data_IF_612782041895
#
_entry.id   IF_612782041895
#
_cell.length_a   1.000
_cell.length_b   1.000
_cell.length_c   1.000
_cell.angle_alpha   90.00
_cell.angle_beta   90.00
_cell.angle_gamma   90.00
#
_symmetry.space_group_name_H-M   'P 1'
#
loop_
_entity.id
_entity.type
_entity.pdbx_description
1 polymer ?
#
# COMPACT_ATOMS: atom_id res chain seq x y z
N UNK A 1 18.37 35.79 -14.53
CA UNK A 1 18.96 35.69 -12.93
C UNK A 1 19.51 33.67 -13.36
N UNK A 2 21.16 33.83 -13.74
CA UNK A 2 21.17 32.70 -14.03
C UNK A 2 21.75 31.18 -13.03
N UNK A 3 20.97 30.32 -13.26
CA UNK A 3 20.89 28.58 -12.61
C UNK A 3 22.69 28.42 -12.85
N UNK A 4 23.18 28.27 -11.38
CA UNK A 4 24.53 27.66 -11.56
C UNK A 4 24.58 26.42 -11.59
N UNK A 5 25.32 25.90 -12.49
CA UNK A 5 24.97 23.77 -13.32
C UNK A 5 26.57 23.87 -12.00
N UNK A 6 27.24 24.05 -11.52
CA UNK A 6 27.99 23.75 -10.69
C UNK A 6 27.47 23.34 -9.42
N UNK A 7 26.30 23.12 -8.89
CA UNK A 7 25.58 22.49 -7.48
C UNK A 7 24.94 21.10 -7.49
N UNK A 8 24.82 20.96 -8.54
CA UNK A 8 24.20 19.82 -8.69
C UNK A 8 26.30 18.39 -8.71
N UNK A 9 25.89 17.95 -7.80
CA UNK A 9 26.92 17.26 -7.13
C UNK A 9 26.76 15.78 -7.60
N UNK A 10 28.15 15.32 -8.28
CA UNK A 10 28.03 14.01 -8.89
C UNK A 10 27.18 13.00 -8.11
N UNK A 11 26.49 13.02 -8.90
CA UNK A 11 25.21 11.43 -8.06
C UNK A 11 26.51 10.42 -7.92
N UNK A 12 27.28 9.92 -6.97
CA UNK A 12 27.81 8.40 -7.29
C UNK A 12 26.90 7.75 -7.12
N UNK A 13 26.91 6.87 -8.31
CA UNK A 13 26.15 5.19 -8.50
C UNK A 13 26.93 4.49 -7.11
N UNK A 14 25.89 4.58 -6.46
CA UNK A 14 25.90 3.60 -4.96
C UNK A 14 25.37 3.89 -4.19
N UNK A 15 24.58 5.18 -3.92
CA UNK A 15 23.89 5.69 -2.91
C UNK A 15 22.68 5.66 -2.78
N UNK A 16 21.78 4.62 -2.42
CA UNK A 16 20.15 4.36 -2.30
C UNK A 16 19.59 5.63 -1.82
N UNK A 17 19.25 6.53 -2.96
CA UNK A 17 18.34 7.35 -2.55
C UNK A 17 17.17 6.68 -1.93
N UNK A 18 16.40 7.39 -0.86
CA UNK A 18 15.52 6.76 0.04
C UNK A 18 14.07 6.98 -0.75
N UNK A 19 13.39 5.71 -1.21
CA UNK A 19 12.34 5.41 -1.63
C UNK A 19 11.57 6.46 -3.21
N UNK A 20 11.14 6.38 -3.90
CA UNK A 20 10.09 7.17 -4.44
C UNK A 20 9.99 6.30 -5.85
N UNK A 21 10.64 5.55 -6.30
CA UNK A 21 10.40 4.51 -7.18
C UNK A 21 9.98 2.98 -6.95
N UNK A 22 9.94 1.87 -7.28
CA UNK A 22 10.09 0.50 -7.35
C UNK A 22 11.98 0.62 -8.08
N UNK A 23 12.24 -0.06 -7.67
CA UNK A 23 14.00 -0.52 -7.76
C UNK A 23 13.97 -1.76 -8.93
N UNK A 24 14.65 -1.49 -10.04
CA UNK A 24 14.38 -2.58 -10.76
C UNK A 24 15.44 -4.26 -10.49
N UNK A 25 16.14 -4.07 -9.56
CA UNK A 25 16.43 -5.24 -8.64
C UNK A 25 15.46 -5.64 -7.64
N UNK A 26 13.96 -4.98 -7.47
CA UNK A 26 13.09 -5.54 -7.40
C UNK A 26 12.94 -6.28 -5.81
N UNK A 27 13.57 -5.14 -4.65
CA UNK A 27 13.00 -6.06 -3.45
C UNK A 27 10.93 -6.23 -3.22
N UNK A 28 10.51 -5.25 -4.29
CA UNK A 28 9.04 -5.85 -4.01
C UNK A 28 8.56 -6.52 -5.64
N UNK A 29 8.35 -7.74 -4.92
CA UNK A 29 7.94 -8.94 -6.03
C UNK A 29 7.31 -9.45 -5.22
N UNK A 30 6.53 -10.51 -6.04
CA UNK A 30 6.49 -11.82 -5.53
C UNK A 30 7.33 -13.10 -5.00
N UNK A 31 6.81 -13.31 -4.08
CA UNK A 31 7.90 -14.67 -3.27
C UNK A 31 8.78 -13.53 -2.61
N UNK A 32 8.46 -12.61 -2.43
CA UNK A 32 9.69 -12.12 -1.88
C UNK A 32 10.13 -12.15 0.41
N UNK A 33 9.13 -13.83 0.65
CA UNK A 33 9.32 -14.28 1.58
C UNK A 33 7.95 -13.93 2.69
N UNK A 34 7.13 -13.57 2.20
CA UNK A 34 5.52 -13.62 2.78
C UNK A 34 4.80 -14.73 3.48
N UNK A 35 5.50 -16.06 2.93
CA UNK A 35 5.05 -16.93 3.78
C UNK A 35 5.67 -17.29 5.42
N UNK A 36 6.67 -16.63 5.29
CA UNK A 36 7.31 -16.74 6.86
C UNK A 36 7.10 -15.73 7.77
N UNK A 37 6.45 -14.69 7.02
CA UNK A 37 5.61 -13.78 8.12
C UNK A 37 3.91 -14.09 7.85
N UNK A 38 3.86 -14.83 7.25
CA UNK A 38 2.08 -15.23 7.54
C UNK A 38 2.20 -16.47 8.81
N UNK A 39 3.49 -17.17 8.69
CA UNK A 39 3.83 -18.49 9.49
C UNK A 39 3.91 -17.22 10.62
N UNK A 40 5.13 -16.60 11.06
CA UNK A 40 5.24 -16.21 12.69
C UNK A 40 4.23 -15.26 12.89
N UNK A 41 3.33 -14.86 11.88
CA UNK A 41 1.95 -14.39 12.76
C UNK A 41 0.95 -15.07 12.57
N UNK A 42 0.89 -16.45 12.75
CA UNK A 42 -0.91 -16.83 12.36
C UNK A 42 -1.52 -16.97 11.24
N UNK A 43 -0.74 -16.79 9.85
CA UNK A 43 -2.03 -16.23 8.95
C UNK A 43 -1.38 -17.12 7.97
N UNK A 44 -1.05 -18.27 8.54
CA UNK A 44 -1.20 -19.41 7.34
C UNK A 44 -2.28 -19.90 6.92
N UNK A 45 -2.83 -19.86 5.28
CA UNK A 45 -4.19 -19.93 4.80
C UNK A 45 -5.23 -19.55 5.15
N UNK A 46 -4.72 -18.38 5.40
CA UNK A 46 -5.82 -16.96 5.92
C UNK A 46 -5.79 -16.20 4.27
N UNK A 47 -6.83 -15.32 4.57
CA UNK A 47 -7.08 -14.27 3.42
C UNK A 47 -6.67 -13.16 4.13
N UNK A 48 -5.70 -12.34 3.80
CA UNK A 48 -5.09 -11.13 4.32
C UNK A 48 -5.29 -10.05 4.03
N UNK A 49 -5.67 -8.85 4.54
CA UNK A 49 -5.44 -7.82 3.63
C UNK A 49 -4.36 -7.06 4.43
N UNK A 50 -3.27 -6.50 3.57
CA UNK A 50 -2.27 -5.94 4.23
C UNK A 50 -2.38 -4.22 3.90
N UNK A 51 -2.15 -3.72 4.98
CA UNK A 51 -1.73 -1.92 4.96
C UNK A 51 -0.30 -1.60 5.77
N UNK A 52 0.35 -1.27 5.06
CA UNK A 52 2.02 -0.69 4.78
C UNK A 52 1.79 0.60 4.68
N UNK A 53 2.17 1.68 6.47
CA UNK A 53 1.88 2.90 6.26
C UNK A 53 2.31 3.57 7.53
N UNK A 54 2.56 4.93 7.84
CA UNK A 54 2.76 5.46 8.72
C UNK A 54 1.64 5.34 9.80
N UNK A 55 1.20 4.96 11.07
CA UNK A 55 -0.44 4.74 11.74
C UNK A 55 -0.54 6.32 11.69
N UNK A 56 -1.21 7.33 11.02
CA UNK A 56 -1.76 9.21 10.72
C UNK A 56 -3.08 8.86 10.37
N UNK A 57 -4.01 9.66 10.94
CA UNK A 57 -5.19 9.82 10.55
C UNK A 57 -5.84 9.77 9.03
N UNK A 58 -4.98 10.41 8.57
CA UNK A 58 -4.47 10.20 6.80
C UNK A 58 -4.82 9.09 5.68
N UNK A 59 -4.10 8.47 6.14
CA UNK A 59 -3.75 6.78 5.83
C UNK A 59 -5.09 6.26 5.76
N UNK A 60 -5.84 6.37 6.60
CA UNK A 60 -7.39 5.50 6.57
C UNK A 60 -7.51 4.95 7.10
N UNK A 61 -6.22 3.99 8.41
CA UNK A 61 -6.56 2.68 8.67
C UNK A 61 -7.68 2.27 10.09
N UNK A 62 -8.17 3.68 10.17
CA UNK A 62 -9.42 3.91 10.86
C UNK A 62 -10.48 3.47 10.24
N UNK A 63 -10.44 3.84 8.83
CA UNK A 63 -11.67 3.31 7.47
C UNK A 63 -12.24 1.78 7.65
N UNK A 64 -10.64 1.28 7.48
CA UNK A 64 -10.38 0.15 7.52
C UNK A 64 -10.64 -1.14 8.51
N UNK A 65 -10.67 -0.35 9.82
CA UNK A 65 -10.94 -1.17 11.12
C UNK A 65 -12.38 -0.97 11.15
N UNK A 66 -13.39 -0.06 10.71
CA UNK A 66 -14.77 0.00 10.85
C UNK A 66 -15.42 -0.32 9.38
N UNK A 67 -14.75 -0.46 8.70
CA UNK A 67 -15.22 -1.65 7.71
C UNK A 67 -15.14 -3.03 7.79
N UNK A 68 -13.88 -3.28 9.03
CA UNK A 68 -13.44 -4.77 9.08
C UNK A 68 -14.72 -5.74 9.47
N UNK A 69 -15.85 -5.26 10.45
CA UNK A 69 -16.93 -6.27 10.99
C UNK A 69 -17.67 -6.69 9.70
N UNK A 70 -18.09 -5.66 8.94
CA UNK A 70 -18.39 -6.17 7.61
C UNK A 70 -17.55 -7.09 6.81
N UNK A 71 -16.14 -7.28 6.75
CA UNK A 71 -15.29 -8.03 5.78
C UNK A 71 -15.62 -9.27 6.67
N UNK A 72 -15.16 -9.27 7.83
CA UNK A 72 -15.35 -10.53 8.85
C UNK A 72 -16.65 -11.05 8.69
N UNK A 73 -18.04 -10.80 8.51
CA UNK A 73 -19.32 -10.99 8.11
C UNK A 73 -19.35 -12.09 6.82
N UNK A 74 -18.54 -11.60 5.67
CA UNK A 74 -18.44 -12.08 4.62
C UNK A 74 -17.28 -13.18 4.60
N UNK A 75 -16.06 -13.09 5.04
CA UNK A 75 -14.89 -13.94 5.43
C UNK A 75 -14.58 -13.49 6.61
N UNK A 76 -15.27 -15.18 7.35
CA UNK A 76 -14.56 -14.95 8.41
C UNK A 76 -13.33 -15.23 9.11
N UNK A 77 -12.06 -15.75 8.21
CA UNK A 77 -11.46 -16.15 8.37
C UNK A 77 -9.87 -15.13 8.23
N UNK A 78 -10.38 -14.09 7.62
CA UNK A 78 -10.15 -12.48 6.86
C UNK A 78 -8.81 -12.37 8.20
N UNK A 79 -7.84 -11.87 7.70
CA UNK A 79 -6.98 -11.06 8.78
C UNK A 79 -6.76 -9.45 8.06
N UNK A 80 -6.59 -8.44 9.38
CA UNK A 80 -5.97 -7.40 8.89
C UNK A 80 -4.93 -6.79 9.35
N UNK A 81 -3.57 -7.18 8.56
CA UNK A 81 -2.33 -6.49 8.98
C UNK A 81 -1.95 -5.51 8.69
N UNK A 82 -1.78 -4.60 9.57
CA UNK A 82 -1.44 -3.20 9.77
C UNK A 82 0.31 -3.34 9.98
N UNK A 83 0.82 -2.67 9.09
CA UNK A 83 2.93 -2.51 8.88
C UNK A 83 2.99 -1.18 9.63
N UNK A 84 3.47 -0.81 10.26
CA UNK A 84 4.07 0.26 10.53
C UNK A 84 3.75 1.18 12.20
N UNK A 85 4.66 2.24 12.47
CA UNK A 85 4.35 3.09 13.46
C UNK A 85 3.51 4.29 13.47
N UNK A 86 3.17 5.22 14.88
CA UNK A 86 3.12 6.12 14.67
C UNK A 86 1.66 6.67 15.59
N UNK A 87 2.07 8.10 15.76
CA UNK A 87 0.77 8.14 17.17
C UNK A 87 -0.44 7.70 17.09
N UNK A 88 -1.07 7.37 16.22
CA UNK A 88 -2.68 6.87 15.84
C UNK A 88 -3.00 5.05 16.31
N UNK A 89 -1.76 4.51 16.70
CA UNK A 89 -1.90 3.28 17.09
C UNK A 89 -2.32 2.74 17.91
N UNK A 90 -2.24 3.73 19.12
CA UNK A 90 -3.32 3.31 20.70
C UNK A 90 -5.28 3.60 20.50
N UNK A 91 -4.94 4.68 19.43
CA UNK A 91 -6.52 4.62 19.04
C UNK A 91 -6.98 4.00 17.95
N UNK A 92 -6.18 3.28 17.44
CA UNK A 92 -6.52 2.26 16.12
C UNK A 92 -7.10 1.32 16.88
N UNK A 93 -6.26 0.37 18.05
CA UNK A 93 -6.06 -0.63 19.01
C UNK A 93 -7.64 -0.23 19.42
N UNK A 94 -7.55 0.72 20.03
CA UNK A 94 -8.39 0.55 20.82
C UNK A 94 -10.23 0.88 20.51
N UNK A 95 -9.88 0.97 18.94
CA UNK A 95 -11.12 1.20 17.60
C UNK A 95 -11.66 0.27 17.39
N UNK A 96 -10.56 -0.92 16.96
CA UNK A 96 -10.54 -2.39 16.80
C UNK A 96 -10.97 -3.21 18.00
N UNK A 97 -10.71 -3.32 19.46
CA UNK A 97 -11.36 -3.46 20.70
C UNK A 97 -12.53 -2.98 20.69
N UNK A 98 -12.98 -1.78 20.15
CA UNK A 98 -14.83 -1.08 20.40
C UNK A 98 -15.54 -2.24 19.17
N UNK A 99 -15.01 -2.52 18.71
CA UNK A 99 -15.65 -2.76 17.43
C UNK A 99 -15.59 -4.59 17.81
N UNK A 100 -15.02 -4.69 18.02
CA UNK A 100 -14.65 -6.80 18.61
C UNK A 100 -14.25 -7.27 17.44
N UNK A 101 -13.17 -6.89 16.97
CA UNK A 101 -12.68 -7.21 15.78
C UNK A 101 -11.20 -7.59 16.06
N UNK A 102 -10.29 -7.02 17.03
CA UNK A 102 -9.30 -6.85 17.85
C UNK A 102 -8.55 -8.40 17.57
N UNK A 103 -9.26 -9.50 17.68
CA UNK A 103 -8.11 -10.51 17.78
C UNK A 103 -7.86 -11.19 15.73
N UNK A 104 -8.93 -10.01 14.98
CA UNK A 104 -8.55 -10.21 13.52
C UNK A 104 -7.74 -9.06 13.21
N UNK A 105 -7.09 -8.11 13.80
CA UNK A 105 -6.01 -7.47 13.28
C UNK A 105 -4.64 -7.14 13.83
N UNK A 106 -3.95 -7.74 13.20
CA UNK A 106 -2.58 -7.52 13.72
C UNK A 106 -1.57 -5.94 13.26
N UNK A 107 -1.23 -5.82 14.36
CA UNK A 107 0.09 -4.56 14.88
C UNK A 107 0.98 -4.80 14.64
N UNK A 108 1.95 -4.50 13.20
CA UNK A 108 3.29 -4.92 13.38
C UNK A 108 4.29 -4.13 14.62
N UNK A 109 3.80 -2.63 14.39
CA UNK A 109 4.79 -1.63 14.71
C UNK A 109 5.56 -1.13 13.15
N UNK A 110 6.77 -0.69 13.58
CA UNK A 110 7.59 -0.25 12.82
C UNK A 110 8.74 -1.48 12.50
N UNK A 111 8.81 -1.94 10.91
CA UNK A 111 9.62 -3.16 10.93
C UNK A 111 10.81 -2.23 9.94
N UNK A 112 11.76 -3.06 9.52
CA UNK A 112 13.24 -2.72 9.43
C UNK A 112 12.48 -2.21 7.89
N UNK A 113 13.16 -1.52 7.12
CA UNK A 113 13.44 -1.42 5.58
C UNK A 113 13.77 -2.46 5.00
N UNK A 114 14.52 -3.27 5.09
CA UNK A 114 14.58 -5.15 4.31
C UNK A 114 13.62 -5.97 4.93
N UNK A 115 12.89 -5.53 5.87
CA UNK A 115 12.06 -6.40 5.99
C UNK A 115 10.22 -6.16 5.05
N UNK A 116 10.16 -5.01 4.92
CA UNK A 116 8.83 -4.30 4.04
C UNK A 116 8.32 -5.33 2.87
N UNK A 117 9.35 -5.67 2.18
CA UNK A 117 8.78 -6.51 0.84
C UNK A 117 7.95 -8.37 1.29
N UNK A 118 8.80 -8.74 2.18
CA UNK A 118 8.00 -9.78 2.78
C UNK A 118 6.99 -9.52 3.56
N UNK A 119 6.20 -8.08 4.19
CA UNK A 119 5.14 -8.08 4.34
C UNK A 119 3.98 -7.69 3.44
N UNK A 120 4.67 -6.76 2.54
CA UNK A 120 3.58 -6.94 1.20
C UNK A 120 3.24 -8.32 0.71
N UNK A 121 4.33 -9.34 0.50
CA UNK A 121 4.06 -10.61 0.13
C UNK A 121 3.25 -11.46 0.94
N UNK A 122 3.16 -11.03 2.27
CA UNK A 122 2.34 -11.36 3.40
C UNK A 122 0.71 -11.34 3.27
N UNK A 123 0.73 -10.28 1.50
CA UNK A 123 -1.06 -9.73 1.82
C UNK A 123 -1.63 -10.83 0.14
N UNK A 124 -3.14 -10.86 0.75
CA UNK A 124 -3.88 -11.24 -0.92
C UNK A 124 -4.24 -9.83 -1.16
N UNK A 125 -4.61 -8.61 -0.58
CA UNK A 125 -4.90 -7.65 -1.21
C UNK A 125 -4.37 -6.56 -0.36
N UNK A 126 -3.91 -5.59 -0.97
CA UNK A 126 -3.31 -4.25 -0.28
C UNK A 126 -4.74 -3.81 -0.29
N UNK A 127 -4.45 -2.28 0.99
CA UNK A 127 -5.49 -1.16 1.02
C UNK A 127 -5.04 0.00 1.89
N UNK A 128 -5.09 0.98 1.27
CA UNK A 128 -4.21 1.79 2.61
C UNK A 128 -5.58 3.17 2.41
N UNK A 129 -6.90 3.25 2.08
CA UNK A 129 -8.13 4.45 1.97
C UNK A 129 -7.65 5.30 2.53
N UNK A 130 -6.52 5.90 2.01
CA UNK A 130 -6.17 7.50 2.31
C UNK A 130 -7.14 8.72 2.36
N UNK A 131 -7.01 9.87 2.78
CA UNK A 131 -8.35 10.53 2.48
C UNK A 131 -7.86 12.20 2.84
N UNK A 132 -8.12 13.09 2.18
CA UNK A 132 -8.08 14.68 2.91
C UNK A 132 -8.54 15.44 3.43
N UNK A 133 -8.16 15.65 4.84
CA UNK A 133 -7.63 16.32 5.64
C UNK A 133 -7.57 17.90 6.04
N UNK A 134 -8.07 18.60 7.24
CA UNK A 134 -8.00 19.70 7.18
C UNK A 134 -7.80 21.13 5.78
N UNK A 135 -9.39 20.87 5.41
CA UNK A 135 -9.70 21.81 4.30
C UNK A 135 -8.33 21.38 2.87
N UNK A 136 -7.73 20.53 2.63
CA UNK A 136 -6.59 20.36 1.89
C UNK A 136 -5.43 20.20 2.09
N UNK A 137 -5.33 20.94 3.23
CA UNK A 137 -3.59 20.91 3.90
C UNK A 137 -3.15 19.83 4.48
N UNK A 138 -3.56 18.57 4.61
CA UNK A 138 -3.07 17.09 4.30
C UNK A 138 -4.08 16.19 3.98
N UNK A 139 -3.26 16.08 3.42
CA UNK A 139 -3.45 14.88 1.83
C UNK A 139 -2.31 14.26 1.53
N UNK A 140 -2.37 13.21 0.49
CA UNK A 140 -1.75 12.26 0.54
C UNK A 140 -1.18 12.66 -0.85
N UNK A 141 0.25 12.17 -1.04
CA UNK A 141 1.33 12.36 -2.15
C UNK A 141 0.67 11.60 -3.10
N UNK A 142 1.98 11.07 -4.01
CA UNK A 142 1.59 9.98 -4.97
C UNK A 142 1.37 8.73 -4.47
N UNK A 143 1.62 8.58 -3.05
CA UNK A 143 1.19 6.93 -2.42
C UNK A 143 2.16 5.86 -2.90
N UNK A 144 3.82 5.97 -2.80
CA UNK A 144 4.26 5.16 -3.37
C UNK A 144 4.10 3.69 -2.71
N UNK A 145 3.92 3.22 -1.85
CA UNK A 145 3.05 2.01 -1.00
C UNK A 145 1.88 1.58 -2.58
N UNK A 146 1.26 2.50 -3.04
CA UNK A 146 0.66 1.41 -3.89
C UNK A 146 1.32 0.95 -4.87
N UNK A 147 2.38 1.89 -5.58
CA UNK A 147 3.17 1.07 -6.66
C UNK A 147 4.14 -0.38 -6.08
N UNK A 148 4.64 0.03 -4.84
CA UNK A 148 5.03 -1.28 -3.83
C UNK A 148 4.18 -2.44 -3.67
N UNK A 149 3.12 -2.33 -3.40
CA UNK A 149 2.22 -3.30 -3.32
C UNK A 149 1.60 -3.99 -4.71
N UNK A 150 1.23 -3.22 -6.05
CA UNK A 150 1.45 -3.63 -7.21
C UNK A 150 2.74 -4.31 -7.82
N UNK A 151 3.65 -4.10 -7.37
CA UNK A 151 5.39 -4.35 -8.10
C UNK A 151 5.15 -5.93 -7.14
N UNK A 152 4.77 -5.82 -6.02
CA UNK A 152 4.57 -7.27 -5.26
C UNK A 152 3.24 -8.45 -5.94
N UNK A 153 2.28 -7.83 -6.89
CA UNK A 153 1.40 -9.00 -7.80
C UNK A 153 0.34 -8.14 -6.85
N UNK A 154 0.15 -7.43 -5.60
CA UNK A 154 -1.65 -7.48 -4.99
C UNK A 154 -2.12 -6.54 -5.73
N UNK A 155 -3.37 -7.09 -5.97
CA UNK A 155 -4.58 -6.02 -6.04
C UNK A 155 -4.61 -4.36 -5.22
N UNK A 156 -4.90 -3.25 -5.43
CA UNK A 156 -4.78 -2.14 -4.58
C UNK A 156 -6.09 -1.77 -4.15
N UNK A 157 -6.54 -1.33 -2.83
CA UNK A 157 -7.27 -0.46 -2.83
C UNK A 157 -6.84 0.63 -1.95
N UNK A 158 -7.45 2.27 -2.95
CA UNK A 158 -6.58 3.58 -2.31
C UNK A 158 -7.51 4.14 -2.37
N UNK A 159 -7.43 5.46 -1.26
CA UNK A 159 -8.52 6.34 -1.20
C UNK A 159 -8.57 7.46 -2.22
N UNK A 160 -8.99 8.18 -2.11
CA UNK A 160 -9.31 9.61 -2.97
C UNK A 160 -8.65 10.82 -2.56
N UNK A 161 -7.23 10.88 -2.01
CA UNK A 161 -7.00 11.60 -1.29
C UNK A 161 -5.66 12.15 -2.14
N UNK A 162 -5.44 13.37 -2.48
CA UNK A 162 -4.19 14.35 -3.40
C UNK A 162 -4.23 13.14 -5.05
N UNK A 163 -2.97 12.97 -4.86
CA UNK A 163 -2.36 11.92 -6.15
C UNK A 163 -2.66 10.42 -6.02
N UNK A 164 -2.91 9.99 -5.17
CA UNK A 164 -2.91 8.91 -4.44
C UNK A 164 -3.99 7.65 -5.62
N UNK A 165 -4.91 8.65 -6.42
CA UNK A 165 -5.32 7.84 -7.59
C UNK A 165 -4.68 7.65 -9.01
N UNK A 166 -3.87 8.66 -9.08
CA UNK A 166 -2.23 8.48 -10.03
C UNK A 166 -1.57 7.23 -10.12
N UNK A 167 -2.08 6.62 -8.86
CA UNK A 167 -0.75 5.19 -8.08
C UNK A 167 -2.11 4.04 -8.42
N UNK A 168 -2.99 4.51 -9.34
CA UNK A 168 -3.91 3.20 -9.29
C UNK A 168 -4.62 3.47 -10.76
N UNK A 169 -4.96 2.00 -11.28
CA UNK A 169 -5.43 2.42 -12.61
C UNK A 169 -7.16 1.64 -11.83
N UNK A 170 -8.22 2.66 -11.79
CA UNK A 170 -9.56 1.91 -11.21
C UNK A 170 -10.15 1.24 -12.03
N UNK A 171 -10.41 0.11 -11.48
CA UNK A 171 -11.11 -1.20 -11.99
C UNK A 171 -10.11 -2.15 -13.10
N UNK A 172 -8.90 -2.19 -12.97
CA UNK A 172 -7.76 -2.60 -13.54
C UNK A 172 -6.48 -3.36 -12.91
N UNK A 173 -6.10 -2.06 -11.87
CA UNK A 173 -4.91 -2.37 -10.70
C UNK A 173 -5.44 -2.95 -9.59
N UNK A 174 -6.34 -2.01 -9.20
CA UNK A 174 -7.00 -1.92 -8.17
C UNK A 174 -8.68 -1.02 -8.12
N UNK A 175 -8.93 -0.29 -6.71
CA UNK A 175 -9.68 0.05 -7.01
C UNK A 175 -9.52 1.45 -6.32
N UNK A 176 -10.04 2.74 -6.75
CA UNK A 176 -10.04 3.81 -5.61
C UNK A 176 -11.61 4.29 -5.15
N UNK A 177 -11.47 4.37 -3.85
CA UNK A 177 -12.99 4.68 -3.25
C UNK A 177 -12.00 5.66 -2.26
N UNK A 178 -13.41 5.73 -1.94
CA UNK A 178 -14.19 7.52 -0.93
C UNK A 178 -13.63 6.91 0.60
N UNK A 179 -12.43 7.38 0.59
CA UNK A 179 -11.51 6.86 2.17
C UNK A 179 -12.33 7.53 3.27
N UNK A 180 -13.23 7.57 3.59
CA UNK A 180 -14.18 7.76 4.34
C UNK A 180 -15.26 7.11 4.30
N UNK A 181 -15.39 6.33 3.59
CA UNK A 181 -16.88 5.37 3.44
C UNK A 181 -15.72 3.93 3.80
N UNK A 182 -16.56 3.44 5.08
CA UNK A 182 -16.45 1.69 5.44
C UNK A 182 -17.35 0.48 5.14
N UNK A 183 -18.33 1.84 4.13
CA UNK A 183 -19.03 0.31 3.48
C UNK A 183 -18.16 0.13 2.19
N UNK A 184 -18.23 1.69 1.55
CA UNK A 184 -16.98 1.26 0.30
C UNK A 184 -16.08 0.31 0.12
N UNK A 185 -15.29 0.66 1.55
CA UNK A 185 -13.90 -0.13 1.40
C UNK A 185 -14.03 -1.78 2.18
N UNK A 186 -15.61 -1.83 2.60
CA UNK A 186 -15.85 -3.42 3.28
C UNK A 186 -16.01 -4.05 2.08
N UNK A 187 -17.13 -3.17 0.81
CA UNK A 187 -17.37 -4.11 -0.33
C UNK A 187 -16.34 -4.38 -1.37
N UNK A 188 -15.51 -3.50 -1.95
CA UNK A 188 -14.18 -3.98 -2.53
C UNK A 188 -13.48 -4.79 -1.90
N UNK A 189 -12.85 -4.58 -0.25
CA UNK A 189 -12.50 -5.83 0.18
C UNK A 189 -13.40 -7.43 0.15
N UNK A 190 -14.34 -7.30 0.53
CA UNK A 190 -15.33 -8.42 0.40
C UNK A 190 -15.36 -9.07 -0.95
N UNK A 191 -15.10 -8.39 -2.15
CA UNK A 191 -15.12 -8.94 -3.54
C UNK A 191 -14.10 -9.15 -4.09
N UNK A 192 -12.50 -8.28 -3.93
CA UNK A 192 -11.06 -9.31 -3.94
C UNK A 192 -10.83 -10.55 -2.65
N UNK A 193 -11.28 -10.78 -2.17
CA UNK A 193 -10.89 -11.84 -1.44
C UNK A 193 -12.27 -12.72 -1.55
N UNK A 194 -13.26 -12.77 -2.13
CA UNK A 194 -14.01 -13.77 -2.02
C UNK A 194 -14.00 -14.17 -3.94
N UNK A 195 -12.84 -13.40 -4.53
CA UNK A 195 -13.02 -13.40 -5.67
C UNK A 195 -11.47 -13.55 -6.41
N UNK A 196 -10.82 -15.00 -5.81
CA UNK A 196 -9.37 -15.06 -6.06
C UNK A 196 -8.96 -15.09 -7.07
N UNK A 197 -9.79 -15.49 -8.04
CA UNK A 197 -8.82 -15.58 -9.56
C UNK A 197 -9.05 -14.21 -10.59
N UNK A 198 -10.22 -13.16 -9.92
CA UNK A 198 -9.84 -11.86 -10.45
C UNK A 198 -9.12 -11.29 -9.86
N UNK A 199 -9.26 -11.23 -8.18
CA UNK A 199 -7.87 -10.56 -7.50
C UNK A 199 -6.43 -10.64 -8.08
N UNK A 200 -5.93 -12.11 -8.24
CA UNK A 200 -4.81 -12.26 -9.07
C UNK A 200 -4.91 -12.02 -10.59
N UNK A 201 -5.50 -11.72 -11.24
CA UNK A 201 -5.31 -11.35 -12.08
C UNK A 201 -5.60 -9.26 -11.93
N UNK A 202 -6.16 -9.03 -11.39
CA UNK A 202 -5.88 -7.44 -11.21
C UNK A 202 -4.58 -7.02 -10.42
N UNK A 203 -3.39 -8.15 -9.49
CA UNK A 203 -2.44 -7.89 -9.57
C UNK A 203 -1.59 -8.30 -10.14
N UNK A 204 -1.46 -8.88 -11.32
CA UNK A 204 -0.71 -9.28 -12.34
C UNK A 204 -0.70 -7.95 -13.39
N UNK A 205 -1.94 -7.51 -13.49
CA UNK A 205 -2.08 -6.51 -14.58
C UNK A 205 -1.30 -4.48 -13.64
N UNK A 206 -1.34 -5.30 -12.47
CA UNK A 206 -0.88 -3.70 -11.72
C UNK A 206 1.19 -4.06 -11.60
N UNK A 207 1.29 -5.68 -11.87
CA UNK A 207 2.77 -5.77 -11.52
C UNK A 207 3.25 -5.50 -12.95
N UNK A 208 2.59 -5.89 -14.22
CA UNK A 208 3.19 -5.54 -15.11
C UNK A 208 2.94 -3.79 -15.50
N UNK A 209 2.34 -3.39 -15.28
CA UNK A 209 2.16 -1.45 -15.43
C UNK A 209 3.12 -1.49 -14.50
N UNK A 210 3.13 -1.61 -13.38
CA UNK A 210 4.61 -0.99 -12.50
C UNK A 210 5.93 -1.55 -13.39
N UNK A 211 5.94 -2.33 -13.81
CA UNK A 211 7.08 -2.84 -14.49
C UNK A 211 7.58 -2.03 -16.08
N UNK A 212 6.48 -1.64 -16.20
CA UNK A 212 6.04 -0.85 -17.94
C UNK A 212 6.23 0.71 -17.88
N UNK A 213 6.19 1.31 -16.32
CA UNK A 213 5.70 2.93 -16.49
C UNK A 213 6.38 3.52 -15.11
N UNK A 214 6.35 2.56 -13.95
CA UNK A 214 6.96 3.24 -12.56
C UNK A 214 8.06 2.42 -12.04
N UNK A 215 9.07 2.26 -12.97
CA UNK A 215 10.40 1.52 -12.74
C UNK A 215 11.43 2.96 -12.76
N UNK A 216 12.12 3.04 -11.29
CA UNK A 216 12.71 4.25 -11.41
C UNK A 216 13.85 4.22 -12.78
N UNK A 217 14.44 3.21 -12.97
CA UNK A 217 15.34 3.47 -14.47
C UNK A 217 14.45 4.50 -15.68
N UNK A 218 13.00 3.73 -15.98
CA UNK A 218 12.18 4.38 -16.88
C UNK A 218 11.88 6.29 -16.21
N UNK A 219 11.61 6.17 -15.13
CA UNK A 219 11.22 7.88 -14.18
C UNK A 219 12.77 8.98 -14.47
N UNK A 220 13.04 7.89 -14.40
CA UNK A 220 14.72 9.00 -14.43
C UNK A 220 15.39 9.33 -15.93
N UNK A 221 15.13 8.33 -17.06
CA UNK A 221 15.44 8.73 -18.18
C UNK A 221 14.32 9.68 -18.36
N UNK A 222 12.90 9.56 -18.48
CA UNK A 222 12.26 10.64 -18.82
C UNK A 222 12.55 11.67 -18.24
N UNK A 223 12.66 11.65 -17.19
CA UNK A 223 13.03 12.94 -16.36
C UNK A 223 14.17 14.03 -16.95
N UNK A 224 15.36 12.69 -17.35
CA UNK A 224 16.37 13.52 -18.11
C UNK A 224 16.57 13.87 -19.27
N UNK A 225 15.37 13.22 -20.36
CA UNK A 225 15.03 14.04 -21.60
C UNK A 225 14.30 14.94 -20.85
N UNK A 226 12.89 15.28 -20.65
CA UNK A 226 12.90 16.75 -19.89
C UNK A 226 13.59 17.57 -19.80
N UNK A 227 14.84 17.53 -19.08
CA UNK A 227 15.74 18.33 -18.72
C UNK A 227 16.63 19.00 -19.45
N UNK A 228 16.85 17.87 -20.69
CA UNK A 228 17.56 18.11 -21.80
C UNK A 228 17.26 19.22 -22.61
N UNK A 229 15.56 19.08 -23.15
CA UNK A 229 15.02 19.37 -24.28
C UNK A 229 14.88 20.67 -24.29
#
# INVERSE_FOLDING_TARGET
>A
MAFDRKRLGRVEAGRSLPSGCVDGDAAFRPGAGGAAVRERLGLAGRPVVVCVSRLVPRKGQDTLIRAWPQVRAAVPDAALLLVGGGPYAGRLQRLAGRLRVAGSVIFTGSVPWSELPSYYDAGDVFAMPCRTRRHGLDVEGLGIVYLEASATGLPVIGGDSGNAPDAIRDGETGYVVAGRSPAGVADRLVYLLTDQAGARAMGEKGLAWVDQEWRWGLVARRLQEILSG
#
